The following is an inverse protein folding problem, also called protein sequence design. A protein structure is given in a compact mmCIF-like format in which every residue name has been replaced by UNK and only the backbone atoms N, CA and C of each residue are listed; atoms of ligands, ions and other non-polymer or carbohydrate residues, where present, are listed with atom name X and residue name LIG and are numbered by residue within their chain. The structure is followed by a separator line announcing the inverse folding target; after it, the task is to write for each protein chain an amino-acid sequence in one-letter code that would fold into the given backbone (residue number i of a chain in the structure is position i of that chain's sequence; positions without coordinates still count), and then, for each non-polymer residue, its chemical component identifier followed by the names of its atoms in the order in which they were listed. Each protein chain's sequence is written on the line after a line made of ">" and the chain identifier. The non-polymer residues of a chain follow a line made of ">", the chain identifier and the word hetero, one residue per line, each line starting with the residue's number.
data_IF_948310695760
#
_entry.id   IF_948310695760
#
_cell.length_a   1.000
_cell.length_b   1.000
_cell.length_c   1.000
_cell.angle_alpha   90.00
_cell.angle_beta   90.00
_cell.angle_gamma   90.00
#
_symmetry.space_group_name_H-M   'P 1'
#
loop_
_entity.id
_entity.type
_entity.pdbx_description
1 polymer ?
#
# COMPACT_ATOMS: atom_id res chain seq x y z
N UNK A 1 -19.74 -16.50 18.55
CA UNK A 1 -18.47 -16.17 17.05
C UNK A 1 -18.84 -16.16 15.71
N UNK A 2 -19.01 -15.45 14.69
CA UNK A 2 -18.78 -15.66 13.59
C UNK A 2 -17.65 -16.62 13.01
N UNK A 3 -17.48 -17.28 12.18
CA UNK A 3 -16.41 -17.58 11.35
C UNK A 3 -15.25 -17.19 10.87
N UNK A 4 -14.55 -17.09 11.28
CA UNK A 4 -13.41 -16.16 10.29
C UNK A 4 -12.41 -17.53 9.81
N UNK A 5 -11.93 -17.12 8.40
CA UNK A 5 -10.69 -18.11 7.86
C UNK A 5 -9.83 -17.20 7.09
N UNK A 6 -8.70 -18.03 6.61
CA UNK A 6 -8.38 -17.20 5.28
C UNK A 6 -7.60 -18.34 4.29
N UNK A 7 -7.79 -18.03 3.02
CA UNK A 7 -7.32 -19.16 1.89
C UNK A 7 -6.48 -18.20 1.33
N UNK A 8 -5.45 -18.94 0.84
CA UNK A 8 -4.27 -18.37 0.10
C UNK A 8 -4.81 -18.01 -1.79
N UNK A 9 -4.77 -16.77 -2.00
CA UNK A 9 -5.16 -16.55 -3.33
C UNK A 9 -3.91 -16.53 -4.46
N UNK A 10 -3.98 -17.09 -5.45
CA UNK A 10 -3.36 -17.19 -6.55
C UNK A 10 -3.52 -16.10 -7.66
N UNK A 11 -5.35 -15.61 -7.91
CA UNK A 11 -5.61 -14.36 -8.01
C UNK A 11 -5.11 -13.57 -7.47
N UNK A 12 -5.12 -13.12 -6.43
CA UNK A 12 -4.55 -11.55 -5.77
C UNK A 12 -3.18 -11.31 -5.95
N UNK A 13 -2.56 -12.72 -6.06
CA UNK A 13 -0.95 -12.97 -6.01
C UNK A 13 -0.68 -12.42 -7.46
N UNK A 14 -1.16 -13.38 -8.92
CA UNK A 14 -1.05 -12.78 -9.87
C UNK A 14 -1.36 -10.82 -10.29
N UNK A 15 -2.02 -10.70 -9.57
CA UNK A 15 -2.66 -9.06 -9.58
C UNK A 15 -1.06 -8.33 -9.07
N UNK A 16 -1.13 -8.52 -7.81
CA UNK A 16 -0.23 -7.94 -7.17
C UNK A 16 1.35 -8.10 -7.71
N UNK A 17 2.08 -9.53 -8.45
CA UNK A 17 3.00 -9.53 -8.99
C UNK A 17 3.21 -8.47 -10.39
N UNK A 18 2.13 -8.63 -10.60
CA UNK A 18 2.09 -7.47 -11.92
C UNK A 18 2.28 -5.71 -11.16
N UNK A 19 1.65 -5.70 -10.53
CA UNK A 19 1.61 -4.18 -10.01
C UNK A 19 3.12 -4.19 -9.50
N UNK A 20 3.52 -4.87 -8.59
CA UNK A 20 4.91 -4.38 -8.01
C UNK A 20 5.79 -4.69 -9.18
N UNK A 21 5.87 -5.33 -10.69
CA UNK A 21 6.75 -5.26 -11.32
C UNK A 21 6.49 -3.29 -11.68
N UNK A 22 5.43 -2.67 -11.75
CA UNK A 22 5.26 -1.46 -12.43
C UNK A 22 5.82 0.02 -11.47
N UNK A 23 4.88 -0.53 -10.09
CA UNK A 23 5.14 0.89 -9.11
C UNK A 23 5.69 0.61 -8.12
N UNK A 24 6.23 -0.91 -7.58
CA UNK A 24 6.59 -1.34 -5.89
C UNK A 24 8.04 -2.21 -6.57
N UNK A 25 9.04 -0.76 -6.92
CA UNK A 25 10.25 -1.20 -7.00
C UNK A 25 11.29 -1.97 -5.98
N UNK A 26 10.90 -1.55 -4.58
CA UNK A 26 11.45 -1.82 -3.19
C UNK A 26 10.65 -3.48 -2.67
N UNK A 27 9.75 -3.98 -3.75
CA UNK A 27 9.04 -4.80 -3.27
C UNK A 27 9.52 -6.20 -4.60
N UNK A 28 9.79 -6.12 -5.71
CA UNK A 28 10.34 -6.83 -6.79
C UNK A 28 11.28 -7.85 -6.20
N UNK A 29 12.37 -7.83 -5.85
CA UNK A 29 13.14 -8.89 -5.03
C UNK A 29 12.28 -10.41 -3.88
N UNK A 30 11.29 -8.98 -3.20
CA UNK A 30 10.28 -9.54 -2.57
C UNK A 30 9.41 -10.91 -2.45
N UNK A 31 8.78 -10.74 -3.84
CA UNK A 31 7.76 -11.08 -4.12
C UNK A 31 7.25 -12.67 -3.60
N UNK A 32 8.33 -13.35 -3.52
CA UNK A 32 7.85 -14.59 -2.96
C UNK A 32 8.07 -14.79 -1.28
N UNK A 33 8.21 -13.72 -0.85
CA UNK A 33 8.15 -13.22 0.73
C UNK A 33 6.96 -12.55 1.14
N UNK A 34 5.97 -12.95 0.15
CA UNK A 34 4.47 -11.83 0.37
C UNK A 34 3.49 -12.93 0.30
N UNK A 35 2.93 -13.14 1.49
CA UNK A 35 1.26 -14.07 1.26
C UNK A 35 0.41 -13.23 1.22
N UNK A 36 -0.61 -13.49 0.19
CA UNK A 36 -1.49 -13.35 -0.09
C UNK A 36 -2.98 -14.22 0.45
N UNK A 37 -3.77 -13.61 0.65
CA UNK A 37 -4.90 -14.27 1.56
C UNK A 37 -6.57 -13.50 1.10
N UNK A 38 -7.23 -14.16 0.99
CA UNK A 38 -8.82 -13.71 1.07
C UNK A 38 -9.59 -14.19 2.70
N UNK A 39 -9.95 -13.34 3.49
CA UNK A 39 -10.23 -13.52 4.48
C UNK A 39 -11.51 -13.16 4.04
N UNK A 40 -12.31 -14.69 5.36
CA UNK A 40 -13.88 -14.98 5.65
C UNK A 40 -14.09 -14.30 6.73
N UNK A 41 -15.20 -13.70 6.71
CA UNK A 41 -16.14 -13.37 8.03
C UNK A 41 -16.13 -12.09 7.95
N UNK A 42 -16.56 -11.12 8.88
CA UNK A 42 -17.06 -9.77 8.86
C UNK A 42 -15.54 -9.26 9.28
N UNK A 43 -15.32 -8.07 8.42
CA UNK A 43 -13.88 -7.39 8.82
C UNK A 43 -14.67 -5.52 8.76
N UNK A 44 -14.39 -4.44 8.89
CA UNK A 44 -14.27 -2.77 8.57
C UNK A 44 -13.87 -2.74 7.64
N UNK A 45 -12.60 -3.34 6.96
CA UNK A 45 -11.92 -3.60 6.01
C UNK A 45 -11.86 -4.17 4.55
N UNK A 46 -11.34 -3.77 3.87
CA UNK A 46 -11.04 -4.34 2.36
C UNK A 46 -10.35 -5.25 1.73
N UNK A 47 -8.99 -4.59 2.56
CA UNK A 47 -8.13 -4.96 2.51
C UNK A 47 -7.28 -4.57 3.81
N UNK A 48 -5.85 -5.24 4.02
CA UNK A 48 -5.32 -4.93 5.10
C UNK A 48 -3.59 -5.71 5.11
N UNK A 49 -2.70 -4.81 5.00
CA UNK A 49 -1.29 -5.18 4.78
C UNK A 49 -0.82 -5.58 6.68
N UNK A 50 0.41 -6.50 6.49
CA UNK A 50 0.68 -6.64 7.82
C UNK A 50 1.98 -7.84 7.24
N UNK A 51 3.37 -6.95 8.79
CA UNK A 51 4.10 -7.32 8.42
C UNK A 51 3.94 -8.64 9.62
N UNK A 52 4.90 -10.02 8.83
CA UNK A 52 4.40 -11.19 9.76
C UNK A 52 5.34 -11.01 10.64
N UNK A 53 4.66 -11.67 12.27
CA UNK A 53 5.40 -11.79 13.51
C UNK A 53 6.46 -13.13 13.70
N UNK A 54 7.15 -12.64 14.48
CA UNK A 54 8.35 -13.86 14.63
C UNK A 54 7.81 -15.65 14.52
N UNK A 55 6.87 -15.70 14.81
CA UNK A 55 5.75 -16.99 15.18
C UNK A 55 5.26 -17.38 13.45
N UNK A 56 4.95 -16.44 12.90
CA UNK A 56 4.40 -16.84 11.65
C UNK A 56 5.10 -16.84 10.28
N UNK A 57 6.38 -16.11 10.37
CA UNK A 57 7.66 -16.08 9.77
C UNK A 57 8.44 -17.93 10.20
N UNK A 58 8.37 -18.18 11.30
CA UNK A 58 8.95 -19.49 11.18
C UNK A 58 7.94 -20.71 10.50
N UNK A 59 6.65 -20.02 10.56
CA UNK A 59 5.36 -21.17 9.89
C UNK A 59 5.55 -21.40 8.78
N UNK A 60 5.57 -20.00 7.78
CA UNK A 60 5.24 -19.74 6.52
C UNK A 60 6.44 -19.03 5.67
N UNK A 61 7.25 -18.86 6.37
CA UNK A 61 8.62 -18.49 5.63
C UNK A 61 8.37 -16.96 5.10
N UNK A 62 7.07 -16.58 5.05
CA UNK A 62 6.53 -15.25 4.70
C UNK A 62 7.26 -14.66 5.49
N UNK A 63 7.49 -12.98 4.74
CA UNK A 63 8.16 -11.71 5.89
C UNK A 63 6.53 -10.93 5.59
N UNK A 64 5.95 -11.23 4.84
CA UNK A 64 4.94 -9.78 4.68
C UNK A 64 3.40 -10.53 4.46
N UNK A 65 2.09 -10.10 4.80
CA UNK A 65 0.89 -10.44 4.37
C UNK A 65 -0.17 -9.50 3.74
N UNK A 66 -0.78 -9.98 2.64
CA UNK A 66 -1.91 -8.88 2.39
C UNK A 66 -3.02 -10.09 2.54
N UNK A 67 -3.82 -9.41 3.10
CA UNK A 67 -5.40 -9.70 3.35
C UNK A 67 -6.16 -9.17 2.60
N UNK A 68 -7.62 -9.71 1.89
CA UNK A 68 -8.33 -8.99 1.38
C UNK A 68 -9.58 -9.67 1.64
N UNK A 69 -10.73 -8.89 1.89
CA UNK A 69 -11.77 -9.40 2.55
C UNK A 69 -12.59 -10.19 1.49
N UNK A 70 -13.01 -11.19 1.36
CA UNK A 70 -13.42 -12.32 0.32
C UNK A 70 -15.02 -11.68 -0.13
N UNK A 71 -16.03 -11.14 0.49
CA UNK A 71 -16.86 -10.62 0.55
C UNK A 71 -16.84 -9.37 -0.18
N UNK A 72 -15.97 -8.40 0.10
CA UNK A 72 -15.48 -7.15 -0.88
C UNK A 72 -14.56 -7.41 -1.97
N UNK A 73 -14.47 -8.54 -2.23
CA UNK A 73 -13.57 -9.26 -3.80
C UNK A 73 -14.45 -9.07 -4.33
N UNK A 74 -15.33 -10.00 -3.65
CA UNK A 74 -16.17 -10.71 -5.11
C UNK A 74 -17.26 -9.40 -5.67
N UNK A 75 -17.58 -8.49 -5.12
CA UNK A 75 -18.04 -7.17 -5.12
C UNK A 75 -17.80 -6.36 -6.19
N UNK A 76 -16.50 -6.55 -5.78
CA UNK A 76 -15.20 -4.92 -6.77
C UNK A 76 -15.27 -5.72 -8.06
N UNK A 77 -14.93 -4.32 -8.61
CA UNK A 77 -15.06 -4.99 -10.07
C UNK A 77 -13.54 -5.05 -10.09
N UNK A 78 -12.57 -5.12 -11.42
CA UNK A 78 -11.15 -5.63 -11.60
C UNK A 78 -10.55 -4.44 -11.30
N UNK A 79 -10.60 -2.86 -11.75
CA UNK A 79 -10.11 -1.97 -11.34
C UNK A 79 -9.93 -1.54 -9.76
N UNK A 80 -11.09 -1.86 -9.08
CA UNK A 80 -11.37 -1.70 -7.81
C UNK A 80 -9.99 -2.69 -7.00
N UNK A 81 -10.37 -4.09 -7.83
CA UNK A 81 -9.52 -4.57 -6.89
C UNK A 81 -7.71 -4.46 -7.29
N UNK A 82 -7.58 -3.72 -8.59
CA UNK A 82 -6.16 -3.65 -8.59
C UNK A 82 -5.68 -2.19 -7.81
N UNK A 83 -6.88 -1.39 -7.81
CA UNK A 83 -6.68 -0.17 -6.80
C UNK A 83 -6.42 -0.67 -5.27
N UNK A 84 -7.42 -1.84 -4.78
CA UNK A 84 -7.11 -1.83 -3.27
C UNK A 84 -5.53 -3.02 -2.90
N UNK A 85 -5.26 -3.94 -4.10
CA UNK A 85 -4.24 -4.13 -4.09
C UNK A 85 -2.82 -3.44 -4.33
N UNK A 86 -2.91 -2.39 -4.60
CA UNK A 86 -1.93 -1.43 -5.09
C UNK A 86 -1.94 -0.90 -3.32
N UNK A 87 -2.75 -0.10 -3.18
CA UNK A 87 -2.93 0.60 -2.24
C UNK A 87 -2.57 -0.48 -0.67
N UNK A 88 -2.73 -1.96 -0.74
CA UNK A 88 -2.24 -2.97 0.49
C UNK A 88 -0.40 -2.69 0.21
N UNK A 89 -0.60 -2.58 -0.84
CA UNK A 89 1.08 -2.52 -1.33
C UNK A 89 1.70 -1.19 -0.91
N UNK A 90 1.55 -0.26 -0.98
CA UNK A 90 2.05 1.15 -0.34
C UNK A 90 2.42 0.84 0.98
N UNK A 91 2.11 0.57 1.66
CA UNK A 91 1.76 0.00 3.33
C UNK A 91 3.36 -0.73 3.48
N UNK A 92 3.90 -1.53 2.73
CA UNK A 92 5.31 -1.88 2.96
C UNK A 92 6.09 -1.04 2.83
N UNK A 93 7.22 -1.37 3.60
CA UNK A 93 8.10 0.31 3.29
C UNK A 93 9.50 -1.09 3.82
N UNK A 94 10.66 -0.30 3.00
CA UNK A 94 11.90 -1.08 2.81
C UNK A 94 13.29 -0.02 3.45
N UNK A 95 14.19 -0.64 4.13
CA UNK A 95 14.86 -0.29 4.40
C UNK A 95 15.80 -0.09 3.43
N UNK A 96 16.39 1.67 2.83
CA UNK A 96 17.18 1.99 1.76
C UNK A 96 17.88 3.24 1.93
N UNK A 97 18.85 2.87 1.32
CA UNK A 97 20.16 3.72 1.19
C UNK A 97 20.55 3.91 -0.25
N UNK A 98 21.28 4.77 -0.74
CA UNK A 98 22.19 5.23 -1.90
C UNK A 98 23.39 4.59 -1.51
N UNK A 99 24.25 3.83 -2.39
CA UNK A 99 25.71 3.56 -3.36
C UNK A 99 25.91 3.19 -4.32
N UNK A 100 27.62 3.73 -4.44
CA UNK A 100 27.81 4.05 -5.50
C UNK A 100 27.89 2.90 -6.63
N UNK A 101 27.20 2.85 -8.27
CA UNK A 101 26.63 2.18 -9.16
C UNK A 101 28.07 1.05 -9.02
N UNK A 102 28.04 0.30 -9.47
CA UNK A 102 29.43 -0.98 -9.37
C UNK A 102 29.35 -0.77 -10.77
N UNK A 103 29.28 -0.22 -11.78
CA UNK A 103 29.67 -0.50 -13.12
C UNK A 103 29.81 1.40 -13.26
N UNK A 104 29.44 1.80 -12.57
CA UNK A 104 29.82 3.69 -13.26
C UNK A 104 29.57 4.57 -11.68
N UNK A 105 31.27 4.33 -10.86
CA UNK A 105 31.26 4.91 -9.78
C UNK A 105 31.20 6.59 -9.83
N UNK A 106 30.64 6.88 -10.78
CA UNK A 106 30.31 8.89 -10.59
C UNK A 106 28.76 8.56 -10.29
N UNK A 107 28.11 7.47 -10.91
CA UNK A 107 26.47 7.48 -10.22
C UNK A 107 26.28 6.78 -9.01
N UNK A 108 25.40 7.19 -8.16
CA UNK A 108 24.35 6.67 -6.51
C UNK A 108 23.45 5.59 -7.44
N UNK A 109 23.27 4.66 -6.75
CA UNK A 109 21.75 3.48 -7.26
C UNK A 109 21.43 3.73 -5.44
N UNK A 110 19.76 3.39 -5.75
CA UNK A 110 19.17 2.89 -4.48
C UNK A 110 19.31 1.38 -4.22
N UNK A 111 19.88 0.90 -3.05
CA UNK A 111 19.69 -0.04 -2.79
C UNK A 111 18.61 -0.37 -1.46
N UNK A 112 18.06 -1.45 -1.64
CA UNK A 112 17.10 -2.37 -0.11
C UNK A 112 17.78 -2.86 -0.02
N UNK A 113 17.52 -2.86 1.64
CA UNK A 113 17.83 -3.48 3.02
C UNK A 113 17.46 -5.13 2.20
N UNK A 114 17.78 -6.21 2.68
CA UNK A 114 17.96 -7.90 2.39
C UNK A 114 16.11 -7.93 2.70
N UNK A 115 15.47 -8.95 1.64
CA UNK A 115 14.16 -8.91 1.40
C UNK A 115 13.85 -10.23 2.55
N UNK A 116 14.93 -10.89 2.87
CA UNK A 116 14.36 -11.90 3.93
C UNK A 116 14.51 -12.25 5.26
N UNK A 117 15.19 -10.71 5.22
CA UNK A 117 15.52 -9.68 6.93
C UNK A 117 14.00 -9.45 7.21
N UNK A 118 13.98 -9.73 8.64
CA UNK A 118 12.68 -9.32 8.99
C UNK A 118 12.78 -7.34 9.84
N UNK A 119 14.02 -7.39 9.51
CA UNK A 119 14.39 -6.21 10.32
C UNK A 119 14.42 -4.88 9.04
N UNK A 120 14.87 -5.46 7.91
CA UNK A 120 14.80 -4.36 6.65
C UNK A 120 13.35 -4.07 6.28
N UNK A 121 11.99 -4.76 6.72
CA UNK A 121 10.67 -4.15 6.63
C UNK A 121 10.32 -3.19 7.34
N UNK A 122 9.51 -2.45 7.28
CA UNK A 122 8.45 -1.69 7.93
C UNK A 122 7.06 -1.64 7.33
N UNK A 123 6.35 -1.05 8.21
CA UNK A 123 4.65 -0.80 8.04
C UNK A 123 4.64 0.57 8.31
N UNK A 124 3.75 1.56 7.40
CA UNK A 124 3.66 2.95 7.14
C UNK A 124 2.06 3.00 7.71
N UNK A 125 1.03 3.68 8.48
CA UNK A 125 -0.24 3.46 8.33
C UNK A 125 -0.56 4.77 7.47
N UNK A 126 -1.49 4.71 7.08
CA UNK A 126 -2.56 5.13 6.56
C UNK A 126 -2.58 6.88 6.53
N UNK A 127 -1.67 7.67 6.00
CA UNK A 127 -1.57 9.14 6.22
C UNK A 127 -2.28 9.65 4.60
N UNK A 128 -2.36 10.55 4.30
CA UNK A 128 -3.39 11.68 3.77
C UNK A 128 -2.69 11.37 1.96
N UNK A 129 -1.54 11.50 2.33
CA UNK A 129 -0.20 11.44 1.76
C UNK A 129 -0.11 10.78 0.61
N UNK A 130 -0.86 9.46 0.97
CA UNK A 130 -0.74 8.23 0.18
C UNK A 130 -1.92 7.78 -0.47
N UNK A 131 -2.86 8.69 -0.67
CA UNK A 131 -3.74 8.82 -1.50
C UNK A 131 -3.52 9.33 -2.60
N UNK A 132 -2.48 10.15 -2.86
CA UNK A 132 -2.02 10.97 -3.64
C UNK A 132 -1.60 9.95 -5.24
N UNK A 133 -0.42 9.24 -4.43
CA UNK A 133 -0.33 8.00 -5.50
C UNK A 133 -0.94 7.04 -5.95
N UNK A 134 -2.24 6.99 -4.94
CA UNK A 134 -3.27 5.95 -5.47
C UNK A 134 -3.89 6.47 -6.15
N UNK A 135 -4.66 7.75 -5.82
CA UNK A 135 -5.80 8.84 -6.81
C UNK A 135 -4.90 8.96 -8.38
N UNK A 136 -3.32 9.13 -8.16
CA UNK A 136 -3.15 9.68 -9.47
C UNK A 136 -3.16 8.55 -10.44
N UNK A 137 -2.90 6.61 -9.88
CA UNK A 137 -3.04 5.72 -10.26
C UNK A 137 -4.21 5.12 -11.14
N UNK A 138 -5.32 5.63 -9.59
CA UNK A 138 -6.59 4.78 -10.30
C UNK A 138 -8.06 5.67 -9.84
N UNK A 139 -7.52 7.18 -9.86
CA UNK A 139 -8.97 7.86 -9.48
C UNK A 139 -9.21 7.58 -8.23
N UNK A 140 -10.43 8.14 -7.76
CA UNK A 140 -11.02 8.17 -6.79
C UNK A 140 -12.41 6.94 -7.18
N UNK A 141 -11.40 5.98 -6.49
CA UNK A 141 -11.89 4.69 -6.88
C UNK A 141 -13.16 3.83 -5.95
N UNK A 142 -12.93 4.39 -4.65
CA UNK A 142 -13.63 4.13 -3.44
C UNK A 142 -14.35 5.71 -3.15
N UNK A 143 -15.97 5.13 -2.87
CA UNK A 143 -16.81 6.02 -2.12
C UNK A 143 -16.48 7.10 -1.32
N UNK A 144 -15.68 6.41 0.09
CA UNK A 144 -14.62 6.69 1.01
C UNK A 144 -13.93 8.25 0.57
N UNK A 145 -12.98 7.96 -0.90
CA UNK A 145 -12.36 8.77 -0.95
C UNK A 145 -13.18 9.43 -1.93
N UNK A 146 -14.00 9.45 -2.85
CA UNK A 146 -14.73 10.22 -3.25
C UNK A 146 -15.61 11.27 -2.18
N UNK A 147 -16.13 11.06 -1.07
CA UNK A 147 -16.62 11.90 -0.26
C UNK A 147 -15.57 12.58 0.75
N UNK A 148 -13.95 12.01 0.98
CA UNK A 148 -12.89 12.77 1.41
C UNK A 148 -12.72 13.33 -0.16
N UNK A 149 -12.56 13.53 -1.15
CA UNK A 149 -12.34 14.40 -1.70
C UNK A 149 -13.26 15.55 -2.13
N UNK A 150 -14.65 15.26 -1.94
CA UNK A 150 -15.77 16.08 -1.70
C UNK A 150 -15.54 17.01 -0.47
N UNK A 151 -15.11 16.35 1.05
CA UNK A 151 -15.04 17.56 2.21
C UNK A 151 -13.69 18.45 2.31
N UNK A 152 -12.75 17.90 0.69
CA UNK A 152 -11.52 18.61 0.60
C UNK A 152 -11.72 20.01 -0.26
N UNK A 153 -12.68 19.57 -1.13
CA UNK A 153 -12.77 20.43 -1.87
C UNK A 153 -13.86 21.63 -1.17
N UNK A 154 -14.97 21.31 -0.37
CA UNK A 154 -15.81 21.98 0.81
C UNK A 154 -14.80 22.78 0.95
N UNK A 155 -13.76 22.35 1.91
CA UNK A 155 -12.67 23.23 3.04
C UNK A 155 -11.91 23.94 2.01
N UNK A 156 -11.74 23.54 0.64
CA UNK A 156 -10.94 24.22 0.04
C UNK A 156 -11.67 26.44 -0.29
N UNK A 157 -12.92 25.97 -0.33
CA UNK A 157 -14.10 27.19 -0.30
C UNK A 157 -13.96 27.51 1.10
N UNK A 158 -13.31 27.07 1.82
CA UNK A 158 -12.73 28.09 3.09
C UNK A 158 -10.98 28.36 2.99
N UNK A 159 -11.16 29.70 3.02
CA UNK A 159 -9.53 30.49 2.86
C UNK A 159 -8.55 29.66 4.03
N UNK A 160 -7.53 28.65 3.61
CA UNK A 160 -6.18 28.46 4.65
C UNK A 160 -5.85 29.66 5.87
N UNK A 161 -5.37 29.61 6.32
CA UNK A 161 -4.24 30.04 7.12
C UNK A 161 -3.25 30.86 6.78
N UNK A 162 -2.91 30.02 5.46
CA UNK A 162 -2.08 30.10 4.77
C UNK A 162 -2.63 31.74 3.84
N UNK A 163 -3.89 31.25 2.93
CA UNK A 163 -4.53 32.60 2.17
C UNK A 163 -4.61 33.71 3.06
N UNK A 164 -5.12 33.36 4.19
CA UNK A 164 -5.62 34.79 5.24
C UNK A 164 -4.69 35.47 5.48
N UNK A 165 -3.20 34.97 5.72
CA UNK A 165 -2.13 35.28 5.72
C UNK A 165 -0.96 36.30 4.31
N UNK A 166 -1.47 35.69 3.39
CA UNK A 166 -1.18 36.10 2.12
C UNK A 166 -2.08 37.21 1.83
N UNK A 167 -3.27 37.47 2.21
CA UNK A 167 -4.15 38.66 1.76
C UNK A 167 -3.71 39.80 2.65
N UNK A 168 -3.23 39.49 3.96
CA UNK A 168 -3.17 40.43 4.93
C UNK A 168 -1.65 41.25 4.87
N UNK A 169 -0.60 40.53 3.70
CA UNK A 169 0.54 40.86 3.52
C UNK A 169 0.33 41.74 2.15
N UNK A 170 -0.65 42.02 2.02
CA UNK A 170 -0.76 42.86 0.45
C UNK A 170 -1.49 44.02 0.98
N UNK A 171 -1.88 44.57 2.32
CA UNK A 171 -2.49 45.73 2.76
C UNK A 171 -1.19 46.73 3.21
#
# INVERSE_FOLDING_TARGET
>A
MAFVGFEESKEVRQLAESIIDEHHPHLKDAKQQIGFYLREGNSKWAGKAKKCTAFERHMTDYMLFVFINKAAWKAMPEEQRAALVDHELCHFTREEWEEPDPKDQRKWVKVYGSATDPDSWGIREHDVEEFSEIIERHGLWDTGIETFAEAVREADHQLTISDVQRLSRVK
#
